data_IF_893982117745
#
_entry.id   IF_893982117745
#
_cell.length_a   1.000
_cell.length_b   1.000
_cell.length_c   1.000
_cell.angle_alpha   90.00
_cell.angle_beta   90.00
_cell.angle_gamma   90.00
#
_symmetry.space_group_name_H-M   'P 1'
#
loop_
_entity.id
_entity.type
_entity.pdbx_description
1 polymer ?
#
# COMPACT_ATOMS: atom_id res chain seq x y z
N UNK A 1 -6.47 -16.22 -3.14
CA UNK A 1 -5.49 -17.46 -3.05
C UNK A 1 -4.49 -18.25 -3.38
N UNK A 2 -4.82 -19.16 -4.56
CA UNK A 2 -4.05 -19.77 -4.85
C UNK A 2 -2.97 -18.70 -5.64
N UNK A 3 -3.67 -18.16 -6.98
CA UNK A 3 -3.56 -17.33 -8.38
C UNK A 3 -2.61 -16.32 -7.63
N UNK A 4 -2.70 -15.59 -6.08
CA UNK A 4 -1.98 -14.34 -5.48
C UNK A 4 -1.12 -14.83 -5.00
N UNK A 5 -1.02 -16.22 -4.37
CA UNK A 5 0.30 -16.47 -3.92
C UNK A 5 1.42 -17.08 -5.34
N UNK A 6 0.84 -17.49 -5.98
CA UNK A 6 1.35 -17.59 -7.28
C UNK A 6 1.97 -16.40 -7.76
N UNK A 7 1.55 -15.21 -7.99
CA UNK A 7 2.00 -13.72 -8.26
C UNK A 7 2.89 -13.49 -7.58
N UNK A 8 3.04 -13.82 -6.35
CA UNK A 8 4.38 -13.31 -5.42
C UNK A 8 5.32 -14.21 -5.01
N UNK A 9 5.22 -15.48 -5.57
CA UNK A 9 6.47 -16.09 -5.91
C UNK A 9 7.27 -16.22 -7.30
N UNK A 10 6.38 -16.17 -8.32
CA UNK A 10 6.88 -16.06 -9.74
C UNK A 10 7.37 -14.39 -10.51
N UNK A 11 6.53 -13.48 -9.32
CA UNK A 11 6.99 -12.11 -9.33
C UNK A 11 7.71 -11.84 -8.44
N UNK A 12 7.70 -11.00 -7.38
CA UNK A 12 8.43 -10.46 -6.36
C UNK A 12 9.20 -11.07 -5.79
N UNK A 13 8.70 -12.37 -5.07
CA UNK A 13 9.94 -13.44 -4.36
C UNK A 13 11.37 -13.80 -5.04
N UNK A 14 11.03 -14.14 -6.29
CA UNK A 14 12.04 -14.64 -7.69
C UNK A 14 12.86 -13.33 -7.48
N UNK A 15 12.10 -11.98 -8.01
CA UNK A 15 12.95 -10.66 -8.11
C UNK A 15 13.60 -10.40 -7.24
N UNK A 16 13.65 -10.72 -6.01
CA UNK A 16 13.79 -10.07 -4.84
C UNK A 16 15.21 -11.48 -4.41
N UNK A 17 14.94 -12.47 -4.65
CA UNK A 17 16.29 -13.86 -4.75
C UNK A 17 16.97 -13.85 -5.45
N UNK A 18 16.63 -13.72 -7.01
CA UNK A 18 17.88 -12.74 -7.95
C UNK A 18 18.46 -11.60 -7.72
N UNK A 19 17.59 -10.66 -6.91
CA UNK A 19 18.07 -9.23 -6.68
C UNK A 19 19.66 -9.30 -5.32
N UNK A 20 18.90 -10.81 -4.44
CA UNK A 20 20.14 -10.78 -3.55
C UNK A 20 21.07 -11.69 -4.14
N UNK A 21 20.97 -12.54 -5.51
CA UNK A 21 22.03 -13.64 -5.73
C UNK A 21 21.93 -15.03 -4.39
N UNK A 22 21.02 -15.09 -3.87
CA UNK A 22 20.59 -16.00 -2.86
C UNK A 22 19.50 -17.40 -3.86
N UNK A 23 19.60 -18.29 -3.48
CA UNK A 23 18.64 -19.52 -4.09
C UNK A 23 17.58 -19.69 -3.13
N UNK A 24 16.23 -19.88 -3.35
CA UNK A 24 15.55 -20.58 -2.45
C UNK A 24 16.26 -21.24 -0.67
N UNK A 25 16.81 -21.76 -1.41
CA UNK A 25 17.54 -22.59 0.08
C UNK A 25 18.00 -21.76 2.05
N UNK A 26 18.50 -20.51 1.12
CA UNK A 26 18.45 -19.07 2.20
C UNK A 26 17.63 -18.77 2.02
N UNK A 27 16.01 -18.52 2.02
CA UNK A 27 14.80 -18.23 2.26
C UNK A 27 13.86 -18.56 3.15
N UNK A 28 14.29 -17.50 4.50
CA UNK A 28 13.42 -17.92 5.73
C UNK A 28 11.88 -17.72 5.95
N UNK A 29 11.70 -17.02 4.48
CA UNK A 29 10.16 -16.81 3.78
C UNK A 29 9.03 -18.62 3.92
N UNK A 30 8.67 -19.02 5.40
CA UNK A 30 8.07 -19.62 4.59
C UNK A 30 6.22 -19.99 3.49
N UNK A 31 5.82 -21.35 3.31
CA UNK A 31 4.70 -20.83 3.30
C UNK A 31 3.82 -19.84 3.77
N UNK A 32 3.33 -20.44 5.19
CA UNK A 32 2.73 -20.10 5.62
C UNK A 32 2.72 -18.76 6.01
N UNK A 33 4.09 -18.00 6.42
CA UNK A 33 4.71 -16.32 6.45
C UNK A 33 3.98 -15.62 5.05
N UNK A 34 3.83 -16.26 3.58
CA UNK A 34 3.40 -15.90 2.63
C UNK A 34 2.02 -15.48 2.59
N UNK A 35 1.11 -17.16 2.97
CA UNK A 35 -0.07 -17.09 3.18
C UNK A 35 -1.14 -15.63 4.23
N UNK A 36 -0.17 -15.73 5.36
CA UNK A 36 -0.35 -14.82 6.16
C UNK A 36 -0.40 -13.26 5.45
N UNK A 37 0.49 -13.29 4.88
CA UNK A 37 1.15 -12.00 4.34
C UNK A 37 -0.13 -11.64 3.29
N UNK A 38 -0.59 -12.58 2.52
CA UNK A 38 -1.67 -12.46 1.10
C UNK A 38 -2.44 -11.87 2.16
N UNK A 39 -3.00 -12.99 2.97
CA UNK A 39 -4.34 -12.34 4.08
C UNK A 39 -4.16 -10.90 4.58
N UNK A 40 -3.38 -10.62 4.93
CA UNK A 40 -3.04 -8.88 5.20
C UNK A 40 -3.68 -7.99 3.95
N UNK A 41 -3.11 -8.57 3.38
CA UNK A 41 -3.92 -7.68 1.79
C UNK A 41 -5.16 -8.07 1.70
N UNK A 42 -6.01 -8.81 1.41
CA UNK A 42 -6.86 -9.75 1.27
C UNK A 42 -7.76 -8.65 2.03
N UNK A 43 -7.65 -8.67 3.51
CA UNK A 43 -8.29 -7.98 4.33
C UNK A 43 -7.88 -6.51 4.80
N UNK A 44 -7.16 -6.07 3.47
CA UNK A 44 -6.75 -4.11 3.51
C UNK A 44 -5.87 -4.08 4.49
N UNK A 45 -5.93 -4.77 5.90
CA UNK A 45 -4.70 -4.16 6.72
C UNK A 45 -3.23 -3.89 6.83
N UNK A 46 -2.50 -4.33 5.15
CA UNK A 46 -1.35 -3.70 4.50
C UNK A 46 -2.08 -3.44 2.87
N UNK A 47 -1.89 -2.52 2.21
CA UNK A 47 -1.54 -2.36 0.39
C UNK A 47 -0.44 -3.37 -0.09
N UNK A 48 -0.62 -4.12 -1.23
CA UNK A 48 0.17 -4.32 -1.77
C UNK A 48 2.05 -3.77 -1.68
N UNK A 49 1.63 -2.38 -1.74
CA UNK A 49 3.01 -1.96 -1.84
C UNK A 49 3.53 -2.28 -0.38
N UNK A 50 3.20 -2.01 0.83
CA UNK A 50 3.58 -1.91 1.98
C UNK A 50 3.81 -3.63 2.02
N UNK A 51 2.97 -4.56 1.30
CA UNK A 51 3.82 -6.05 1.57
C UNK A 51 5.06 -6.48 0.66
N UNK A 52 5.27 -5.60 -0.55
CA UNK A 52 6.37 -5.51 -1.20
C UNK A 52 7.59 -5.00 -0.72
N UNK A 53 7.31 -4.06 0.37
CA UNK A 53 8.54 -3.16 1.56
C UNK A 53 8.24 -4.19 2.62
N UNK A 54 7.84 -5.60 3.21
CA UNK A 54 8.29 -6.17 4.13
C UNK A 54 8.34 -7.38 4.01
N UNK A 55 8.36 -7.78 2.61
CA UNK A 55 9.24 -8.76 1.85
C UNK A 55 10.32 -9.21 2.19
N UNK A 56 11.12 -8.41 1.90
CA UNK A 56 12.58 -9.00 1.76
C UNK A 56 12.91 -9.01 3.68
N UNK A 57 12.49 -8.47 4.37
CA UNK A 57 12.53 -8.77 6.37
C UNK A 57 12.07 -10.11 6.16
N UNK A 58 10.75 -10.83 5.68
CA UNK A 58 10.13 -12.14 5.56
C UNK A 58 11.49 -12.52 5.15
N UNK A 59 11.95 -12.95 3.88
CA UNK A 59 12.89 -13.77 3.18
C UNK A 59 14.31 -13.72 3.88
N UNK A 60 15.07 -12.79 4.84
CA UNK A 60 15.90 -12.70 5.68
C UNK A 60 15.97 -13.32 6.99
N UNK A 61 14.56 -12.94 7.72
CA UNK A 61 14.51 -13.42 9.22
C UNK A 61 12.82 -14.28 9.11
N UNK A 62 12.56 -15.03 8.32
CA UNK A 62 11.06 -15.27 8.35
C UNK A 62 9.75 -14.57 9.03
N UNK A 63 9.32 -15.24 10.61
CA UNK A 63 8.55 -14.75 11.18
C UNK A 63 7.24 -14.08 10.92
N UNK A 64 6.45 -13.62 12.07
CA UNK A 64 5.28 -12.65 11.28
C UNK A 64 4.84 -11.93 10.51
N UNK A 65 4.46 -11.64 9.59
CA UNK A 65 4.11 -10.73 8.58
C UNK A 65 3.53 -9.48 9.36
N UNK A 66 2.82 -9.37 10.44
CA UNK A 66 1.85 -9.00 10.71
C UNK A 66 2.42 -8.00 11.67
N UNK A 67 3.15 -8.77 12.92
CA UNK A 67 4.49 -7.80 14.08
C UNK A 67 5.04 -7.13 13.32
N UNK A 68 5.68 -7.90 11.71
CA UNK A 68 6.37 -6.98 11.17
C UNK A 68 5.96 -5.58 10.62
N UNK A 69 4.87 -5.83 10.05
CA UNK A 69 3.98 -4.46 10.06
C UNK A 69 4.04 -3.39 10.74
N UNK A 70 3.31 -4.16 11.98
CA UNK A 70 3.05 -3.38 13.45
C UNK A 70 4.31 -2.40 14.09
N UNK A 71 5.40 -3.20 14.18
CA UNK A 71 6.67 -2.94 14.90
C UNK A 71 7.11 -1.88 13.46
N UNK A 72 6.58 -1.66 12.09
CA UNK A 72 7.01 -0.46 11.67
C UNK A 72 5.89 0.59 11.19
N UNK A 73 4.82 0.51 11.58
CA UNK A 73 4.10 1.42 11.76
C UNK A 73 3.13 1.53 10.49
N UNK A 74 3.10 0.14 9.28
CA UNK A 74 3.37 0.54 8.28
C UNK A 74 1.58 -0.11 7.95
N UNK A 75 0.63 -0.26 9.05
CA UNK A 75 -0.90 -0.39 8.74
C UNK A 75 -1.15 0.12 8.31
N UNK A 76 -2.14 0.09 7.16
CA UNK A 76 -3.36 0.64 6.23
C UNK A 76 -4.17 2.15 7.38
N UNK A 77 -3.96 3.06 6.84
CA UNK A 77 -5.13 4.01 7.63
C UNK A 77 -6.51 3.66 6.50
N UNK A 78 -7.42 3.26 7.36
CA UNK A 78 -8.65 2.98 6.89
C UNK A 78 -9.88 4.07 7.59
N UNK A 79 -8.85 4.41 8.57
CA UNK A 79 -9.97 5.48 9.50
C UNK A 79 -10.27 6.95 8.23
N UNK A 80 -12.20 7.66 8.12
CA UNK A 80 -12.34 8.31 7.14
C UNK A 80 -11.85 9.69 7.79
N UNK A 81 -12.08 9.70 9.04
CA UNK A 81 -11.15 11.54 9.68
C UNK A 81 -9.89 11.70 9.09
N UNK A 82 -9.42 10.78 9.47
CA UNK A 82 -7.81 10.86 9.43
C UNK A 82 -7.11 10.65 8.05
N UNK A 83 -8.18 10.49 7.23
CA UNK A 83 -7.89 10.63 5.22
C UNK A 83 -8.57 11.70 5.24
N UNK A 84 -9.44 12.19 5.15
CA UNK A 84 -10.16 13.39 5.25
C UNK A 84 -9.62 14.77 5.40
N UNK A 85 -8.54 14.42 7.06
CA UNK A 85 -7.70 15.44 7.10
C UNK A 85 -6.68 15.49 6.75
N UNK A 86 -5.67 14.57 5.77
CA UNK A 86 -4.70 14.72 4.57
C UNK A 86 -5.56 14.89 3.68
N UNK A 87 -6.68 15.00 3.33
CA UNK A 87 -7.02 15.21 2.06
C UNK A 87 -7.14 16.92 1.81
N UNK A 88 -7.57 17.78 3.33
CA UNK A 88 -8.28 18.82 3.41
C UNK A 88 -6.90 19.75 3.32
N UNK A 89 -5.86 18.91 3.70
CA UNK A 89 -4.01 19.69 3.71
C UNK A 89 -3.64 19.93 2.07
N UNK A 90 -4.25 18.77 1.43
CA UNK A 90 -3.72 19.06 0.29
C UNK A 90 -4.12 19.70 -0.67
N UNK A 91 -5.59 19.94 -0.49
CA UNK A 91 -6.73 20.84 -1.00
C UNK A 91 -6.21 21.96 -0.87
N UNK A 92 -6.05 22.49 0.71
CA UNK A 92 -5.73 23.91 0.76
C UNK A 92 -4.24 24.40 0.35
N UNK A 93 -3.37 23.14 0.17
CA UNK A 93 -1.86 23.54 -0.15
C UNK A 93 -2.04 23.57 -1.88
N UNK A 94 -3.29 23.40 -2.86
CA UNK A 94 -2.99 23.12 -4.13
C UNK A 94 -4.48 23.78 -4.80
N UNK A 95 -4.63 24.58 -3.78
CA UNK A 95 -6.27 25.19 -4.80
C UNK A 95 -6.56 25.75 -5.85
N UNK A 96 -5.20 25.97 -7.29
CA UNK A 96 -5.59 25.84 -8.50
C UNK A 96 -5.99 24.56 -9.11
N UNK A 97 -5.50 23.15 -8.53
CA UNK A 97 -5.70 21.98 -8.86
C UNK A 97 -6.73 21.67 -8.43
N UNK A 98 -7.59 22.15 -7.20
CA UNK A 98 -9.20 21.90 -6.85
C UNK A 98 -9.97 22.49 -8.25
N UNK A 99 -9.90 24.20 -8.36
CA UNK A 99 -10.35 25.07 -9.27
C UNK A 99 -10.42 23.76 -10.93
N UNK A 100 -9.57 23.86 -10.78
CA UNK A 100 -9.13 22.82 -12.39
C UNK A 100 -9.97 21.88 -12.53
N UNK A 101 -10.62 20.83 -10.99
CA UNK A 101 -11.04 19.72 -11.25
C UNK A 101 -12.72 20.18 -11.18
N UNK A 102 -13.26 21.27 -10.46
CA UNK A 102 -14.41 21.91 -10.29
C UNK A 102 -14.80 21.78 -11.61
N UNK A 103 -13.80 22.99 -12.16
CA UNK A 103 -14.16 23.21 -14.02
C UNK A 103 -14.04 21.75 -14.95
N UNK A 104 -14.36 20.66 -14.66
CA UNK A 104 -14.46 19.41 -15.47
C UNK A 104 -12.90 18.79 -15.87
N UNK A 105 -11.89 19.22 -15.02
CA UNK A 105 -10.72 18.83 -15.49
C UNK A 105 -10.49 17.23 -14.57
N UNK A 106 -10.99 16.21 -15.06
CA UNK A 106 -11.13 15.26 -14.32
C UNK A 106 -9.63 14.50 -13.97
N UNK A 107 -8.74 14.41 -15.08
CA UNK A 107 -7.50 14.25 -14.97
C UNK A 107 -6.72 14.61 -13.55
N UNK A 108 -7.11 16.04 -13.36
CA UNK A 108 -6.68 16.58 -11.66
C UNK A 108 -6.98 15.21 -10.65
N UNK A 109 -7.40 14.44 -10.80
CA UNK A 109 -8.39 13.85 -9.13
C UNK A 109 -7.00 12.91 -8.94
N UNK A 110 -6.03 12.22 -10.16
CA UNK A 110 -5.23 11.46 -9.71
C UNK A 110 -4.23 12.03 -9.14
N UNK A 111 -3.63 13.34 -9.63
CA UNK A 111 -2.74 13.98 -8.77
C UNK A 111 -3.61 14.53 -7.36
N UNK A 112 -4.47 14.36 -6.89
CA UNK A 112 -5.00 14.49 -5.22
C UNK A 112 -4.54 12.58 -4.99
N UNK A 113 -5.16 11.74 -5.63
CA UNK A 113 -4.88 10.49 -5.22
C UNK A 113 -3.33 10.27 -4.74
N UNK A 114 -2.46 10.82 -5.88
CA UNK A 114 -1.10 10.70 -5.88
C UNK A 114 -0.58 11.45 -4.40
N UNK A 115 -0.73 12.59 -4.32
CA UNK A 115 -0.54 13.52 -2.67
C UNK A 115 -0.46 12.77 -1.87
N UNK A 116 -1.76 12.66 -1.82
CA UNK A 116 -2.49 11.89 -0.19
C UNK A 116 -1.52 10.28 -0.08
N UNK A 117 -1.12 9.75 -1.61
CA UNK A 117 -0.27 8.89 -0.79
C UNK A 117 0.86 9.05 -0.53
N UNK A 118 0.89 10.07 -1.31
CA UNK A 118 2.64 10.07 -0.95
C UNK A 118 3.06 11.22 0.40
N UNK A 119 2.09 11.78 1.17
CA UNK A 119 1.90 11.91 2.22
C UNK A 119 1.37 10.83 3.42
N UNK A 120 0.88 9.87 3.47
CA UNK A 120 0.10 8.68 3.87
C UNK A 120 1.46 7.80 3.88
N UNK A 121 2.75 7.66 3.20
CA UNK A 121 3.66 7.15 2.52
C UNK A 121 2.70 5.66 2.09
N UNK A 122 2.05 5.94 1.32
CA UNK A 122 1.53 4.40 1.17
C UNK A 122 0.51 3.79 1.83
N UNK A 123 -0.11 4.07 3.11
CA UNK A 123 -0.53 3.66 4.31
C UNK A 123 -2.07 4.20 4.02
N UNK A 124 -2.48 5.09 3.02
CA UNK A 124 -4.08 5.39 2.83
C UNK A 124 -4.55 4.47 2.23
N UNK A 125 -5.59 4.04 2.68
CA UNK A 125 -6.29 2.87 2.28
C UNK A 125 -6.96 3.53 0.18
N UNK A 126 -6.44 2.72 -0.86
CA UNK A 126 -7.01 3.04 -1.65
C UNK A 126 -8.48 3.48 -1.98
N UNK A 127 -9.14 2.84 -1.71
CA UNK A 127 -10.40 2.55 -1.52
C UNK A 127 -10.99 3.74 -1.10
N UNK A 128 -10.95 3.95 0.52
CA UNK A 128 -11.37 5.19 1.24
C UNK A 128 -10.78 6.51 0.22
N UNK A 129 -9.64 6.99 -0.17
CA UNK A 129 -9.18 8.13 -0.31
C UNK A 129 -9.61 8.28 -1.58
N UNK A 130 -10.39 7.58 -2.52
CA UNK A 130 -11.11 7.64 -3.49
C UNK A 130 -12.47 8.10 -3.41
N UNK A 131 -13.11 7.50 -2.45
CA UNK A 131 -14.56 7.52 -1.85
C UNK A 131 -14.48 8.89 -1.36
N UNK A 132 -13.37 9.23 -0.52
CA UNK A 132 -12.79 10.53 0.73
C UNK A 132 -13.36 11.59 -0.48
N UNK A 133 -12.39 11.30 -1.43
CA UNK A 133 -11.97 12.96 -2.81
C UNK A 133 -12.91 13.12 -3.42
N UNK A 134 -13.53 12.04 -3.76
CA UNK A 134 -15.32 12.04 -4.94
C UNK A 134 -15.94 13.00 -3.78
N UNK A 135 -15.81 13.02 -2.57
CA UNK A 135 -17.05 13.77 -1.76
C UNK A 135 -16.62 15.25 -1.22
N UNK A 136 -15.48 15.56 -1.47
CA UNK A 136 -14.54 16.78 -1.31
C UNK A 136 -14.50 17.90 -1.80
N UNK A 137 -14.42 16.67 -3.55
CA UNK A 137 -14.51 17.38 -4.78
C UNK A 137 -15.65 17.59 -5.79
N UNK A 138 -16.63 17.09 -5.14
CA UNK A 138 -17.93 17.02 -6.01
C UNK A 138 -18.63 18.40 -5.88
#
# INVERSE_FOLDING_TARGET
>A
EAKAACNWIVGDLAALLSKKKVGIEACQLTPENLAKMVALIEDGTISGKIAKQILPDLVERGGDPKETVEAKGLVQISDAGEIEGIIQEIMDGNPSQVEQYRSGKTKVFGFFVGQVMKISKGRANPKMVNDVLKKKLS
#
